data_IF_778938632739
#
_entry.id   IF_778938632739
#
_cell.length_a   1.000
_cell.length_b   1.000
_cell.length_c   1.000
_cell.angle_alpha   90.00
_cell.angle_beta   90.00
_cell.angle_gamma   90.00
#
_symmetry.space_group_name_H-M   'P 1'
#
loop_
_entity.id
_entity.type
_entity.pdbx_description
1 polymer ?
#
# COMPACT_ATOMS: atom_id res chain seq x y z
N UNK A 1 53.76 15.46 20.68
CA UNK A 1 52.86 16.60 19.82
C UNK A 1 51.54 16.63 20.16
N UNK A 2 50.60 17.61 20.30
CA UNK A 2 49.38 17.44 21.27
C UNK A 2 48.23 17.43 20.13
N UNK A 3 47.00 16.43 20.77
CA UNK A 3 45.87 16.16 20.68
C UNK A 3 45.21 17.15 19.70
N UNK A 4 44.40 17.04 18.88
CA UNK A 4 42.97 17.14 18.73
C UNK A 4 42.16 16.11 18.96
N UNK A 5 41.67 15.84 20.17
CA UNK A 5 39.70 15.30 20.20
C UNK A 5 38.69 16.34 19.88
N UNK A 6 38.16 15.79 18.78
CA UNK A 6 36.90 16.64 18.23
C UNK A 6 36.02 15.81 18.96
N UNK A 7 35.47 16.55 19.82
CA UNK A 7 34.14 16.75 20.89
C UNK A 7 33.01 16.14 19.86
N UNK A 8 32.25 15.45 20.81
CA UNK A 8 30.80 15.60 20.26
C UNK A 8 30.08 16.55 20.68
N UNK A 9 29.30 17.98 19.48
CA UNK A 9 29.23 18.92 19.17
C UNK A 9 28.06 18.42 18.13
N UNK A 10 26.67 18.19 18.68
CA UNK A 10 25.28 18.68 17.98
C UNK A 10 25.60 18.75 17.05
N UNK A 11 25.66 18.00 15.68
CA UNK A 11 25.28 18.45 13.97
C UNK A 11 22.91 18.31 14.45
N UNK A 12 23.07 19.56 14.96
CA UNK A 12 21.77 19.45 14.62
C UNK A 12 21.20 19.69 13.23
N UNK A 13 20.43 17.99 12.62
CA UNK A 13 20.44 18.39 11.32
C UNK A 13 19.21 18.80 10.91
N UNK A 14 19.15 20.08 10.03
CA UNK A 14 18.69 20.61 10.53
C UNK A 14 16.86 20.02 9.99
N UNK A 15 15.86 19.97 10.32
CA UNK A 15 14.83 18.82 10.18
C UNK A 15 14.29 18.93 8.68
N UNK A 16 15.02 17.89 7.89
CA UNK A 16 14.48 17.06 7.06
C UNK A 16 13.22 16.53 6.97
N UNK A 17 11.88 17.05 6.60
CA UNK A 17 10.73 16.94 7.23
C UNK A 17 10.13 15.33 6.12
N UNK A 18 10.83 14.32 6.79
CA UNK A 18 10.65 12.87 6.33
C UNK A 18 9.03 12.94 5.96
N UNK A 19 8.83 12.21 4.63
CA UNK A 19 7.55 11.93 4.14
C UNK A 19 7.30 10.27 4.45
N UNK A 20 5.77 10.19 4.48
CA UNK A 20 5.41 8.74 4.84
C UNK A 20 5.50 7.66 3.39
N UNK A 21 5.34 6.73 3.29
CA UNK A 21 5.10 5.55 2.46
C UNK A 21 4.70 4.75 2.86
N UNK A 22 3.89 4.03 1.52
CA UNK A 22 3.64 2.92 1.24
C UNK A 22 4.07 2.07 0.55
N UNK A 23 4.61 1.10 0.78
CA UNK A 23 5.25 0.28 0.19
C UNK A 23 3.89 -1.50 -0.10
N UNK A 24 3.69 -1.56 -1.49
CA UNK A 24 2.88 -2.38 -2.41
C UNK A 24 3.91 -3.89 -2.88
N UNK A 25 3.31 -4.51 -2.33
CA UNK A 25 3.43 -5.67 -3.37
C UNK A 25 3.14 -5.94 -4.69
N UNK A 26 3.59 -6.52 -5.69
CA UNK A 26 2.95 -6.75 -6.94
C UNK A 26 2.11 -7.71 -6.86
N UNK A 27 2.28 -8.60 -7.03
CA UNK A 27 1.68 -10.25 -7.09
C UNK A 27 1.17 -10.60 -6.34
N UNK A 28 -0.52 -10.87 -6.47
CA UNK A 28 -1.16 -10.79 -6.16
C UNK A 28 -2.01 -9.60 -4.67
N UNK A 29 -1.29 -8.89 -4.98
CA UNK A 29 -1.56 -7.24 -4.34
C UNK A 29 -2.02 -6.04 -5.23
N UNK A 30 -1.09 -5.72 -6.38
CA UNK A 30 -1.33 -5.13 -7.28
C UNK A 30 -2.18 -5.43 -8.52
N UNK A 31 -1.28 -6.65 -8.89
CA UNK A 31 -1.78 -7.38 -10.28
C UNK A 31 -2.13 -9.04 -9.47
N UNK A 32 -3.21 -9.88 -10.28
CA UNK A 32 -3.22 -10.90 -10.15
C UNK A 32 -2.47 -12.08 -10.18
N UNK A 33 -2.06 -12.98 -8.87
CA UNK A 33 -0.97 -13.59 -9.00
C UNK A 33 -1.10 -15.12 -9.39
N UNK A 34 -0.29 -15.38 -10.64
CA UNK A 34 -0.38 -16.37 -11.48
C UNK A 34 0.98 -17.10 -11.60
N UNK A 35 1.85 -16.60 -10.63
CA UNK A 35 2.94 -18.03 -10.74
C UNK A 35 3.88 -16.96 -11.81
N UNK A 36 5.48 -16.79 -11.71
CA UNK A 36 6.14 -17.00 -12.24
C UNK A 36 5.72 -16.26 -13.57
N UNK A 37 5.08 -15.03 -13.28
CA UNK A 37 4.50 -14.14 -14.24
C UNK A 37 5.55 -13.43 -14.92
N UNK A 38 5.71 -13.94 -16.63
CA UNK A 38 6.98 -13.13 -17.05
C UNK A 38 6.46 -12.88 -19.12
N UNK A 39 5.26 -12.83 -18.89
CA UNK A 39 4.66 -12.37 -20.29
C UNK A 39 3.75 -10.60 -19.87
N UNK A 40 4.15 -9.57 -19.94
CA UNK A 40 4.03 -7.75 -19.66
C UNK A 40 1.96 -8.03 -20.12
N UNK A 41 1.80 -8.62 -21.03
CA UNK A 41 0.33 -8.36 -21.58
C UNK A 41 -0.44 -9.97 -20.79
N UNK A 42 0.03 -10.75 -20.33
CA UNK A 42 -0.61 -11.44 -19.44
C UNK A 42 -1.28 -10.57 -17.48
N UNK A 43 -0.16 -9.44 -17.53
CA UNK A 43 -0.77 -8.98 -16.21
C UNK A 43 -2.23 -7.98 -15.97
N UNK A 44 -2.87 -8.28 -15.26
CA UNK A 44 -3.76 -7.78 -14.74
C UNK A 44 -4.05 -7.01 -13.42
N UNK A 45 -4.25 -5.74 -13.52
CA UNK A 45 -4.56 -5.01 -12.46
C UNK A 45 -5.70 -5.56 -11.62
N UNK A 46 -5.70 -6.00 -9.93
CA UNK A 46 -6.59 -6.15 -9.40
C UNK A 46 -7.68 -5.39 -8.99
N UNK A 47 -9.40 -5.48 -9.09
CA UNK A 47 -10.34 -4.61 -9.13
C UNK A 47 -9.89 -3.29 -7.81
N UNK A 48 -9.95 -2.33 -8.02
CA UNK A 48 -9.63 -1.14 -7.26
C UNK A 48 -8.15 -0.82 -6.73
N UNK A 49 -7.61 -1.25 -7.70
CA UNK A 49 -5.95 -0.69 -7.15
C UNK A 49 -5.37 0.63 -7.77
N UNK A 50 -5.90 0.65 -9.08
CA UNK A 50 -5.99 2.23 -9.50
C UNK A 50 -6.64 3.31 -8.31
N UNK A 51 -7.32 2.80 -7.75
CA UNK A 51 -8.55 3.89 -6.78
C UNK A 51 -7.72 4.13 -5.20
N UNK A 52 -7.44 2.72 -4.80
CA UNK A 52 -6.23 3.10 -3.85
C UNK A 52 -4.92 3.34 -4.04
N UNK A 53 -4.33 3.58 -4.90
CA UNK A 53 -3.15 3.92 -5.29
C UNK A 53 -3.18 5.42 -5.49
N UNK A 54 -4.67 6.00 -6.20
CA UNK A 54 -4.82 7.74 -6.16
C UNK A 54 -5.02 8.05 -4.69
N UNK A 55 -5.40 7.25 -3.99
CA UNK A 55 -6.08 7.84 -2.85
C UNK A 55 -4.22 7.26 -1.63
N UNK A 56 -3.54 6.30 -1.95
CA UNK A 56 -2.55 6.89 -1.14
C UNK A 56 -1.72 8.52 -1.85
N UNK A 57 -1.93 8.65 -3.29
CA UNK A 57 -0.95 9.86 -3.64
C UNK A 57 -1.59 11.57 -3.16
N UNK A 58 -3.41 11.36 -3.40
CA UNK A 58 -4.26 12.42 -2.37
C UNK A 58 -3.90 12.41 -0.86
N UNK A 59 -3.58 11.45 -0.55
CA UNK A 59 -2.54 11.59 1.10
C UNK A 59 -1.50 12.21 1.14
N UNK A 60 -0.89 12.42 0.04
CA UNK A 60 0.40 12.86 -0.12
C UNK A 60 1.27 11.63 0.57
N UNK A 61 0.83 10.54 0.29
CA UNK A 61 2.07 9.17 0.52
C UNK A 61 3.12 9.21 -0.21
N UNK A 62 4.50 8.82 -0.01
CA UNK A 62 4.97 7.76 -1.51
C UNK A 62 4.76 6.30 -1.61
N UNK A 63 4.36 6.19 -3.02
CA UNK A 63 4.11 5.15 -3.09
C UNK A 63 5.11 3.90 -4.02
N UNK A 64 5.65 2.73 -3.38
CA UNK A 64 6.61 2.27 -3.40
C UNK A 64 6.70 0.59 -4.05
N UNK A 65 6.38 0.18 -4.82
CA UNK A 65 6.53 -1.36 -5.69
C UNK A 65 7.76 -1.87 -4.57
N UNK A 66 7.47 -3.41 -3.91
CA UNK A 66 8.44 -3.68 -3.56
C UNK A 66 8.13 -5.18 -3.93
N UNK A 67 8.96 -6.19 -4.64
CA UNK A 67 8.77 -7.65 -5.28
C UNK A 67 10.17 -8.96 -5.07
N UNK A 68 9.56 -9.50 -4.60
CA UNK A 68 10.11 -10.66 -4.75
C UNK A 68 10.05 -11.25 -6.21
N UNK A 69 10.92 -11.33 -7.33
CA UNK A 69 11.14 -11.80 -8.57
C UNK A 69 12.19 -12.99 -8.65
N UNK A 70 11.58 -14.35 -7.63
CA UNK A 70 13.06 -15.36 -7.32
C UNK A 70 13.04 -16.20 -9.11
N UNK A 71 11.67 -15.77 -9.87
CA UNK A 71 11.66 -16.20 -11.02
C UNK A 71 13.56 -15.99 -11.85
N UNK A 72 13.68 -14.91 -11.53
CA UNK A 72 15.58 -14.59 -12.19
C UNK A 72 16.39 -15.22 -12.17
N UNK A 73 16.86 -15.56 -10.49
CA UNK A 73 17.53 -16.73 -10.21
C UNK A 73 17.32 -18.06 -10.43
N UNK A 74 15.96 -18.71 -11.03
CA UNK A 74 15.43 -19.95 -11.29
C UNK A 74 15.75 -20.17 -12.53
N UNK A 75 16.18 -19.10 -13.63
CA UNK A 75 15.92 -19.09 -15.23
C UNK A 75 14.88 -19.11 -15.56
N UNK A 76 14.17 -18.48 -14.82
CA UNK A 76 12.40 -18.66 -15.99
C UNK A 76 12.51 -17.45 -16.81
N UNK A 77 12.54 -16.28 -16.01
CA UNK A 77 13.16 -15.11 -16.86
C UNK A 77 14.10 -13.88 -16.78
N UNK A 78 14.74 -13.11 -16.98
CA UNK A 78 15.39 -12.28 -17.07
C UNK A 78 15.08 -10.94 -16.58
N UNK A 79 16.15 -9.99 -15.77
CA UNK A 79 15.81 -9.04 -15.37
C UNK A 79 15.13 -7.71 -16.81
N UNK A 80 15.49 -7.94 -17.35
CA UNK A 80 14.89 -7.26 -18.35
C UNK A 80 13.26 -8.04 -19.08
N UNK A 81 13.02 -9.13 -18.49
CA UNK A 81 11.62 -9.54 -18.44
C UNK A 81 10.95 -8.45 -17.48
N UNK A 82 11.30 -8.80 -15.96
CA UNK A 82 10.76 -7.68 -14.91
C UNK A 82 10.49 -6.21 -15.32
N UNK A 83 11.39 -5.95 -16.21
CA UNK A 83 11.54 -4.48 -16.21
C UNK A 83 10.49 -4.19 -17.05
N UNK A 84 9.86 -5.02 -18.15
CA UNK A 84 8.73 -4.83 -19.30
C UNK A 84 8.06 -4.78 -18.74
N UNK A 85 7.78 -6.39 -17.76
CA UNK A 85 6.18 -6.00 -16.70
C UNK A 85 6.53 -5.23 -16.24
N UNK A 86 7.38 -4.59 -15.19
CA UNK A 86 7.00 -3.20 -14.22
C UNK A 86 6.43 -1.99 -15.01
N UNK A 87 7.31 -1.93 -16.25
CA UNK A 87 6.73 -0.75 -17.61
C UNK A 87 5.36 -0.85 -17.85
N UNK A 88 4.80 -2.30 -18.33
CA UNK A 88 3.37 -2.39 -18.84
C UNK A 88 2.56 -1.83 -17.58
N UNK A 89 3.25 -1.97 -15.97
CA UNK A 89 2.48 -1.96 -14.71
C UNK A 89 1.81 -0.80 -14.36
N UNK A 90 2.85 0.06 -14.88
CA UNK A 90 3.29 2.25 -14.95
C UNK A 90 2.22 2.57 -16.18
N UNK A 91 2.05 2.27 -16.69
CA UNK A 91 1.41 2.40 -18.08
C UNK A 91 0.05 2.45 -17.53
N UNK A 92 -0.63 1.00 -17.26
CA UNK A 92 -2.08 0.73 -16.42
C UNK A 92 -2.62 1.70 -15.65
N UNK A 93 -1.73 1.82 -14.36
CA UNK A 93 -1.44 2.86 -13.67
C UNK A 93 -1.77 4.04 -13.98
N UNK A 94 -0.86 5.22 -14.58
CA UNK A 94 -0.88 5.85 -15.17
C UNK A 94 -2.32 6.27 -16.13
N UNK A 95 -2.89 5.70 -16.60
CA UNK A 95 -4.23 5.37 -17.48
C UNK A 95 -5.09 6.18 -16.51
N UNK A 96 -4.90 5.21 -15.34
CA UNK A 96 -6.19 5.42 -14.66
C UNK A 96 -5.84 6.79 -13.66
N UNK A 97 -4.60 7.52 -14.02
CA UNK A 97 -4.52 8.44 -12.95
C UNK A 97 -4.06 7.96 -11.70
N UNK A 98 -3.54 6.87 -11.05
CA UNK A 98 -2.67 6.22 -10.48
C UNK A 98 -0.63 6.37 -10.73
N UNK A 99 0.07 7.04 -9.53
CA UNK A 99 1.26 6.68 -9.60
C UNK A 99 1.79 6.39 -8.75
N UNK A 100 3.28 5.62 -9.31
CA UNK A 100 4.25 5.17 -8.28
C UNK A 100 5.37 6.13 -8.62
N UNK A 101 6.06 6.00 -6.90
CA UNK A 101 7.12 6.63 -6.78
C UNK A 101 8.81 6.17 -7.04
N UNK A 102 8.43 4.61 -6.94
CA UNK A 102 9.70 4.03 -7.31
C UNK A 102 9.26 2.56 -7.25
N UNK A 103 9.74 1.26 -8.20
CA UNK A 103 9.87 0.05 -8.09
C UNK A 103 10.68 -0.37 -7.94
N UNK A 104 10.90 -1.44 -7.12
CA UNK A 104 12.03 -2.21 -6.41
C UNK A 104 11.93 -4.19 -6.21
N UNK A 105 12.86 -4.71 -7.12
CA UNK A 105 12.55 -5.81 -6.75
C UNK A 105 13.52 -6.51 -6.22
N UNK A 106 13.87 -8.04 -5.43
CA UNK A 106 14.79 -8.67 -5.77
C UNK A 106 14.80 -10.08 -6.46
N UNK A 107 15.69 -10.10 -7.49
CA UNK A 107 16.15 -11.53 -8.09
C UNK A 107 16.54 -12.45 -7.84
N UNK A 108 16.74 -12.53 -6.32
CA UNK A 108 17.71 -13.79 -5.72
C UNK A 108 16.53 -15.08 -5.37
N UNK A 109 17.41 -15.81 -5.30
CA UNK A 109 16.31 -17.39 -4.71
C UNK A 109 16.70 -16.97 -3.09
N UNK A 110 15.34 -17.78 -2.31
CA UNK A 110 15.50 -17.92 -1.48
C UNK A 110 17.15 -18.29 -0.24
N UNK A 111 17.55 -19.28 -1.21
CA UNK A 111 18.54 -19.68 -0.25
C UNK A 111 20.13 -18.64 -0.52
N UNK A 112 19.90 -17.52 -1.28
CA UNK A 112 21.26 -16.81 -1.27
C UNK A 112 20.98 -15.93 -0.26
N UNK A 113 20.38 -15.63 1.01
CA UNK A 113 20.69 -15.03 1.49
C UNK A 113 21.11 -13.69 1.66
N UNK A 114 20.26 -13.07 0.54
CA UNK A 114 20.86 -11.34 0.42
C UNK A 114 19.80 -10.94 1.31
N UNK A 115 20.20 -9.26 1.65
CA UNK A 115 19.59 -8.60 2.16
C UNK A 115 18.21 -7.84 1.71
N UNK A 116 18.05 -7.99 0.28
CA UNK A 116 16.84 -7.46 -0.03
C UNK A 116 15.69 -8.42 -0.33
N UNK A 117 15.75 -9.74 0.30
CA UNK A 117 14.83 -10.44 -0.06
C UNK A 117 13.60 -10.05 1.03
N UNK A 118 12.47 -9.73 0.93
CA UNK A 118 11.09 -9.97 2.05
C UNK A 118 11.31 -11.24 2.40
N UNK A 119 11.35 -11.62 3.93
CA UNK A 119 11.22 -10.23 4.92
C UNK A 119 12.60 -9.51 5.09
N UNK A 120 13.22 -9.87 4.25
CA UNK A 120 14.65 -8.21 4.79
C UNK A 120 14.53 -7.60 3.83
N UNK A 121 14.44 -5.93 4.98
CA UNK A 121 14.16 -4.71 4.53
C UNK A 121 14.84 -4.16 3.66
N UNK A 122 15.71 -4.68 3.16
CA UNK A 122 16.58 -3.81 2.03
C UNK A 122 16.17 -3.14 0.95
N UNK A 123 15.25 -3.79 0.10
CA UNK A 123 14.10 -3.05 -0.61
C UNK A 123 13.41 -1.63 0.23
N UNK A 124 13.17 -1.97 1.30
CA UNK A 124 12.73 -0.49 2.20
C UNK A 124 13.02 0.43 2.15
N UNK A 125 14.78 -0.27 2.95
CA UNK A 125 15.47 0.21 3.15
C UNK A 125 16.29 1.44 1.83
N UNK A 126 16.04 1.02 0.41
CA UNK A 126 16.98 1.28 -0.58
C UNK A 126 15.75 2.75 -0.91
N UNK A 127 14.09 2.35 -1.38
CA UNK A 127 13.54 3.45 -1.38
C UNK A 127 13.29 4.34 -0.53
N UNK A 128 12.99 3.92 1.07
CA UNK A 128 13.18 5.40 2.07
C UNK A 128 14.41 6.16 1.55
N UNK A 129 15.41 5.83 1.37
CA UNK A 129 17.06 6.23 1.27
C UNK A 129 16.20 7.78 0.15
N UNK A 130 16.47 6.74 -0.92
CA UNK A 130 15.90 7.63 -2.50
C UNK A 130 14.98 8.69 -2.28
N UNK A 131 13.79 8.46 -1.00
CA UNK A 131 12.88 9.38 -1.33
C UNK A 131 12.42 10.01 -0.15
N UNK A 132 13.44 10.09 1.06
CA UNK A 132 13.44 10.17 2.08
C UNK A 132 12.37 10.44 3.26
N UNK A 133 11.98 8.79 2.89
CA UNK A 133 10.48 8.32 3.38
C UNK A 133 11.30 7.89 5.25
N UNK A 134 10.23 7.96 6.03
CA UNK A 134 10.17 7.37 7.59
C UNK A 134 9.24 6.01 7.68
N UNK A 135 9.87 4.95 7.37
CA UNK A 135 10.00 3.57 8.12
C UNK A 135 8.79 3.51 9.03
N UNK A 136 8.87 4.14 10.54
CA UNK A 136 8.40 3.47 11.51
C UNK A 136 7.03 4.23 10.92
N UNK A 137 6.41 4.94 10.19
CA UNK A 137 5.45 5.73 10.40
C UNK A 137 4.90 5.14 8.59
N UNK A 138 5.39 4.61 8.15
CA UNK A 138 5.07 3.86 6.91
C UNK A 138 3.97 2.68 6.61
N UNK A 139 3.43 2.41 5.76
CA UNK A 139 2.91 0.97 5.63
C UNK A 139 3.49 0.22 4.94
N UNK A 140 3.75 -1.34 4.45
CA UNK A 140 3.97 -2.04 3.65
C UNK A 140 2.22 -2.90 3.52
N UNK A 141 1.90 -2.82 2.49
CA UNK A 141 0.51 -3.78 1.67
C UNK A 141 1.14 -5.17 0.78
N UNK A 142 0.66 -6.56 1.53
CA UNK A 142 0.99 -7.49 0.50
C UNK A 142 0.57 -8.74 1.07
N UNK A 143 0.68 -9.74 0.29
CA UNK A 143 -0.58 -10.87 0.36
C UNK A 143 0.57 -12.48 1.04
N UNK A 144 1.42 -11.82 1.37
CA UNK A 144 2.31 -13.14 1.99
C UNK A 144 2.69 -12.58 3.30
N UNK A 145 3.00 -13.54 3.98
CA UNK A 145 3.92 -13.10 6.05
C UNK A 145 5.29 -12.57 5.82
N UNK A 146 5.48 -12.92 4.71
CA UNK A 146 7.28 -11.97 4.32
C UNK A 146 7.42 -10.65 4.49
N UNK A 147 5.73 -10.35 3.61
CA UNK A 147 5.33 -8.58 3.53
C UNK A 147 5.46 -8.55 5.16
N UNK A 148 4.75 -8.66 5.78
CA UNK A 148 4.20 -8.79 7.48
C UNK A 148 5.70 -8.45 7.89
N UNK A 149 6.65 -9.59 7.85
CA UNK A 149 7.49 -9.44 8.56
C UNK A 149 8.69 -8.57 8.04
N UNK A 150 8.96 -7.88 6.66
CA UNK A 150 9.64 -6.61 5.94
C UNK A 150 8.84 -5.40 6.67
N UNK A 151 7.59 -5.35 6.76
CA UNK A 151 6.84 -4.11 7.58
C UNK A 151 7.57 -3.88 8.85
N UNK A 152 7.45 -5.04 9.67
CA UNK A 152 8.04 -4.98 11.46
C UNK A 152 9.18 -4.54 11.64
N UNK A 153 9.91 -5.22 10.82
CA UNK A 153 11.74 -5.16 10.66
C UNK A 153 12.17 -3.66 10.89
N UNK A 154 10.94 -2.76 9.66
CA UNK A 154 11.44 -1.18 10.32
C UNK A 154 10.70 -0.44 10.99
N UNK A 155 9.50 -1.50 11.55
CA UNK A 155 8.74 -0.51 12.53
C UNK A 155 7.76 -0.01 11.88
N UNK A 156 7.66 -0.54 10.82
CA UNK A 156 5.97 0.16 9.50
C UNK A 156 5.21 -0.98 10.13
N UNK A 157 3.94 -0.46 9.77
CA UNK A 157 2.37 -1.34 10.12
C UNK A 157 1.90 -2.41 8.76
N UNK A 158 1.98 -3.45 9.14
CA UNK A 158 2.28 -4.58 7.91
C UNK A 158 0.73 -4.74 7.81
N UNK A 159 0.07 -4.33 6.50
CA UNK A 159 -1.36 -5.09 6.35
C UNK A 159 -1.09 -6.13 5.11
N UNK A 160 -2.38 -7.20 5.36
CA UNK A 160 -2.71 -8.53 4.57
C UNK A 160 -3.87 -8.41 3.98
N UNK A 161 -3.47 -8.27 2.61
CA UNK A 161 -4.23 -8.42 1.66
C UNK A 161 -5.18 -9.66 1.34
N UNK A 162 -6.21 -10.11 1.46
CA UNK A 162 -6.73 -11.93 1.07
C UNK A 162 -6.67 -11.70 -0.58
N UNK A 163 -6.51 -11.12 -1.25
CA UNK A 163 -5.85 -11.30 -2.85
C UNK A 163 -4.86 -12.47 -2.83
N UNK A 164 -4.37 -12.65 -4.01
CA UNK A 164 -3.42 -13.75 -4.19
C UNK A 164 -3.20 -14.95 -2.96
N UNK A 165 -2.24 -14.86 -2.52
CA UNK A 165 -2.31 -16.32 -1.17
C UNK A 165 -2.71 -15.84 0.28
N UNK A 166 -3.36 -14.26 0.25
CA UNK A 166 -3.17 -14.29 1.65
C UNK A 166 -4.47 -14.70 2.31
N UNK A 167 -5.13 -15.24 1.61
CA UNK A 167 -6.50 -16.07 2.27
C UNK A 167 -5.97 -17.07 3.23
N UNK A 168 -4.72 -17.95 2.45
CA UNK A 168 -3.66 -19.35 3.13
C UNK A 168 -2.98 -18.62 3.66
N UNK A 169 -2.23 -17.76 3.86
CA UNK A 169 -1.28 -16.84 4.88
C UNK A 169 -2.00 -16.92 6.30
N UNK A 170 -3.10 -16.32 5.89
CA UNK A 170 -3.87 -16.27 7.59
C UNK A 170 -3.81 -17.16 7.69
N UNK A 171 -4.45 -18.29 7.27
CA UNK A 171 -4.98 -19.28 7.72
C UNK A 171 -3.92 -20.65 8.53
N UNK A 172 -2.89 -20.27 7.44
CA UNK A 172 -1.59 -21.36 7.81
C UNK A 172 -0.75 -20.69 8.93
N UNK A 173 -1.10 -18.78 9.61
CA UNK A 173 0.13 -18.56 10.34
C UNK A 173 1.00 -19.21 11.18
N UNK A 174 2.55 -19.16 11.10
CA UNK A 174 3.41 -19.23 11.59
C UNK A 174 4.49 -18.05 11.73
N UNK A 175 4.02 -16.74 12.08
CA UNK A 175 4.52 -15.28 12.30
C UNK A 175 3.94 -14.48 12.98
N UNK A 176 4.40 -13.45 12.41
CA UNK A 176 3.99 -12.27 13.44
C UNK A 176 2.35 -11.62 13.11
N UNK A 177 1.53 -11.29 13.86
CA UNK A 177 0.14 -11.38 13.11
C UNK A 177 0.11 -9.91 12.50
N UNK A 178 -0.70 -9.50 11.19
CA UNK A 178 -0.44 -8.47 10.50
C UNK A 178 -1.28 -7.12 11.56
N UNK A 179 -0.88 -6.26 10.91
CA UNK A 179 -1.56 -4.66 11.98
C UNK A 179 -3.11 -4.15 11.47
N UNK A 180 -3.48 -4.84 10.21
CA UNK A 180 -4.72 -4.81 9.26
C UNK A 180 -4.56 -6.10 8.18
N UNK A 181 -6.01 -6.60 8.28
CA UNK A 181 -6.06 -7.72 6.91
C UNK A 181 -7.03 -7.03 6.90
N UNK A 182 -7.26 -6.53 5.06
CA UNK A 182 -8.00 -6.76 4.50
C UNK A 182 -8.38 -7.08 3.22
N UNK A 183 -9.86 -7.30 2.73
CA UNK A 183 -10.03 -7.91 1.43
C UNK A 183 -9.15 -7.64 0.26
N UNK A 184 -8.55 -6.17 0.22
CA UNK A 184 -7.94 -5.99 -1.27
C UNK A 184 -7.80 -4.80 -1.08
N UNK A 185 -6.66 -4.55 -2.18
CA UNK A 185 -5.80 -3.13 -2.02
C UNK A 185 -6.41 -1.92 -1.60
N UNK A 186 -7.99 -1.83 -2.02
CA UNK A 186 -8.94 -0.85 -1.47
C UNK A 186 -9.15 -0.49 -0.38
N UNK A 187 -9.85 -1.94 0.23
CA UNK A 187 -10.19 -1.62 1.76
C UNK A 187 -8.15 -1.48 2.62
N UNK A 188 -7.26 -1.79 2.29
CA UNK A 188 -6.01 -1.58 3.06
C UNK A 188 -6.30 -0.36 2.79
N UNK A 189 -6.47 0.85 1.99
CA UNK A 189 -6.01 2.09 1.54
C UNK A 189 -7.22 2.91 2.51
N UNK A 190 -8.44 2.38 2.27
CA UNK A 190 -9.70 3.11 3.73
C UNK A 190 -9.04 3.22 4.97
N UNK A 191 -8.08 1.47 5.05
CA UNK A 191 -7.68 1.28 6.30
C UNK A 191 -6.58 2.91 6.74
N UNK A 192 -5.33 3.25 5.73
CA UNK A 192 -4.86 3.94 6.10
C UNK A 192 -5.14 5.43 5.99
N UNK A 193 -6.64 5.57 4.92
CA UNK A 193 -7.07 6.88 5.63
C UNK A 193 -7.35 7.55 6.46
N UNK A 194 -7.86 6.26 7.60
CA UNK A 194 -8.44 6.55 8.92
C UNK A 194 -7.02 6.72 9.56
N UNK A 195 -6.28 5.98 9.45
CA UNK A 195 -4.73 6.15 10.61
C UNK A 195 -4.42 7.48 10.45
N UNK A 196 -4.13 7.80 8.92
CA UNK A 196 -3.86 9.38 8.45
C UNK A 196 -4.68 10.66 9.26
N UNK A 197 -5.99 10.36 9.07
CA UNK A 197 -6.46 11.20 9.22
C UNK A 197 -6.76 11.82 10.82
N UNK A 198 -6.68 10.28 11.53
CA UNK A 198 -7.00 10.47 13.05
C UNK A 198 -5.09 11.15 13.46
N UNK A 199 -4.63 10.76 13.03
CA UNK A 199 -2.97 11.65 13.02
C UNK A 199 -2.72 12.82 12.73
N UNK A 200 -3.96 13.89 11.69
CA UNK A 200 -3.81 14.48 11.06
C UNK A 200 -5.17 15.90 11.47
N UNK A 201 -5.13 15.79 12.67
CA UNK A 201 -6.79 15.82 13.28
C UNK A 201 -7.37 17.61 12.91
N UNK A 202 -7.02 18.21 12.00
CA UNK A 202 -6.87 19.90 11.54
C UNK A 202 -7.28 20.26 10.39
N UNK A 203 -6.82 19.32 9.36
CA UNK A 203 -6.62 19.50 7.88
C UNK A 203 -7.51 18.60 7.10
N UNK A 204 -8.60 17.51 7.19
CA UNK A 204 -9.23 16.33 6.55
C UNK A 204 -10.81 16.98 6.28
N UNK A 205 -11.01 18.23 5.92
CA UNK A 205 -12.18 18.12 5.19
C UNK A 205 -12.25 17.47 4.01
N UNK A 206 -13.88 16.97 3.97
CA UNK A 206 -13.97 15.81 3.08
C UNK A 206 -14.26 16.62 1.54
N UNK A 207 -13.33 17.17 1.19
CA UNK A 207 -13.04 18.28 -0.21
C UNK A 207 -13.23 17.12 -1.08
N UNK A 208 -14.19 18.04 -2.77
CA UNK A 208 -14.71 16.99 -3.54
C UNK A 208 -13.81 16.42 -4.51
N UNK A 209 -12.11 16.73 -4.55
CA UNK A 209 -11.18 16.04 -4.69
C UNK A 209 -11.42 14.33 -4.38
N UNK A 210 -11.61 14.34 -2.77
CA UNK A 210 -11.43 13.35 -2.59
C UNK A 210 -12.70 12.41 -2.35
N UNK A 211 -14.02 12.62 -2.35
CA UNK A 211 -15.29 11.99 -2.97
C UNK A 211 -14.91 11.28 -4.24
N UNK A 212 -14.24 12.27 -5.23
CA UNK A 212 -14.13 11.92 -6.87
C UNK A 212 -13.30 10.70 -6.49
N UNK A 213 -12.25 10.39 -5.76
CA UNK A 213 -11.10 9.23 -5.84
C UNK A 213 -12.31 7.93 -4.78
N UNK A 214 -13.21 8.15 -4.28
CA UNK A 214 -13.54 7.25 -3.10
C UNK A 214 -14.35 6.46 -4.23
N UNK A 215 -14.58 4.93 -3.96
CA UNK A 215 -15.72 4.21 -4.15
C UNK A 215 -16.19 3.27 -3.20
N UNK A 216 -17.36 2.47 -3.55
CA UNK A 216 -17.70 1.38 -2.36
C UNK A 216 -16.47 0.43 -2.19
N UNK A 217 -16.19 0.37 -1.29
CA UNK A 217 -15.70 -0.84 -0.74
C UNK A 217 -15.83 -2.34 -0.63
N UNK A 218 -17.15 -2.20 -1.28
CA UNK A 218 -17.84 -4.09 -1.02
C UNK A 218 -18.11 -3.65 -3.20
N UNK A 219 -18.40 -3.20 -3.82
CA UNK A 219 -18.89 -3.28 -5.31
C UNK A 219 -18.33 -2.36 -6.01
N UNK A 220 -16.54 -1.90 -5.66
CA UNK A 220 -15.99 -0.96 -6.67
C UNK A 220 -16.75 -0.08 -7.44
N UNK A 221 -18.16 0.44 -7.17
CA UNK A 221 -19.28 1.44 -8.29
C UNK A 221 -18.84 2.84 -7.00
N UNK A 222 -19.50 3.42 -7.32
CA UNK A 222 -20.15 4.88 -7.02
C UNK A 222 -20.49 4.91 -5.42
N UNK A 223 -20.12 6.22 -4.92
CA UNK A 223 -20.74 6.64 -3.45
C UNK A 223 -21.23 8.45 -3.69
N UNK A 224 -21.85 8.30 -2.90
CA UNK A 224 -23.31 9.89 -2.85
C UNK A 224 -22.88 9.79 -1.54
N UNK A 225 -22.63 11.27 -1.52
CA UNK A 225 -22.56 12.22 -0.14
C UNK A 225 -23.88 12.46 0.30
N UNK A 226 -24.59 11.98 1.79
CA UNK A 226 -25.55 12.08 2.53
C UNK A 226 -25.96 13.50 2.18
N UNK A 227 -27.59 13.92 2.39
CA UNK A 227 -28.00 15.12 2.28
C UNK A 227 -27.40 15.98 3.48
N UNK A 228 -27.41 14.91 4.59
CA UNK A 228 -26.75 15.72 5.98
C UNK A 228 -25.67 15.55 6.17
N UNK A 229 -24.73 15.23 5.14
CA UNK A 229 -23.06 15.04 5.31
C UNK A 229 -22.25 14.19 6.20
N UNK A 230 -23.27 13.14 6.78
CA UNK A 230 -22.58 12.68 7.60
C UNK A 230 -22.23 11.23 7.25
N UNK A 231 -22.54 10.87 6.36
CA UNK A 231 -21.76 9.68 5.48
C UNK A 231 -22.37 9.54 3.87
N UNK A 232 -21.60 8.47 3.46
CA UNK A 232 -21.33 8.05 2.05
C UNK A 232 -22.10 6.90 1.54
N UNK A 233 -23.33 7.17 0.81
CA UNK A 233 -24.38 6.10 0.32
C UNK A 233 -23.62 5.68 -1.01
N UNK A 234 -23.61 3.98 -0.89
CA UNK A 234 -23.29 3.22 -1.94
C UNK A 234 -25.05 2.76 -2.12
N UNK A 235 -25.79 2.79 -3.17
CA UNK A 235 -26.67 2.63 -3.67
C UNK A 235 -27.14 1.39 -4.70
N UNK A 236 -26.08 0.80 -4.95
CA UNK A 236 -25.88 -0.78 -5.30
C UNK A 236 -25.99 -1.41 -4.50
N UNK A 237 -25.15 -1.25 -2.89
CA UNK A 237 -25.11 -1.98 -2.09
C UNK A 237 -26.36 -1.59 -0.97
N UNK A 238 -26.48 -1.09 -1.20
CA UNK A 238 -28.14 -0.50 0.12
C UNK A 238 -27.13 -0.11 1.30
N UNK A 239 -26.03 0.39 1.50
CA UNK A 239 -25.42 0.64 2.39
C UNK A 239 -24.92 2.31 2.66
N UNK A 240 -24.29 2.45 3.92
CA UNK A 240 -24.42 3.76 3.88
C UNK A 240 -23.23 3.73 5.00
N UNK A 241 -21.96 4.04 4.81
CA UNK A 241 -20.71 4.26 5.50
C UNK A 241 -20.86 5.72 6.15
N UNK A 242 -20.38 5.33 7.62
CA UNK A 242 -20.77 7.34 8.36
C UNK A 242 -19.46 7.84 7.97
N UNK A 243 -19.46 8.98 8.36
CA UNK A 243 -18.18 10.03 8.33
C UNK A 243 -17.75 10.57 10.05
N UNK A 244 -16.98 9.81 10.41
CA UNK A 244 -16.23 10.46 11.74
C UNK A 244 -15.58 11.53 11.99
N UNK A 245 -15.37 12.58 12.58
CA UNK A 245 -14.94 13.65 12.60
C UNK A 245 -13.98 13.77 11.02
N UNK A 246 -14.91 13.99 10.22
CA UNK A 246 -14.75 14.33 8.71
C UNK A 246 -13.60 13.52 8.38
N UNK A 247 -13.76 12.39 8.77
CA UNK A 247 -12.89 11.28 8.37
C UNK A 247 -14.06 10.05 7.40
N UNK A 248 -14.11 9.73 6.24
CA UNK A 248 -15.04 8.71 5.52
C UNK A 248 -14.40 6.98 6.47
N UNK A 249 -15.50 6.56 7.12
CA UNK A 249 -14.89 5.45 7.33
C UNK A 249 -15.23 4.28 6.26
N UNK A 250 -14.87 4.28 5.68
CA UNK A 250 -14.87 3.42 3.87
C UNK A 250 -14.22 2.05 4.54
N UNK A 251 -15.22 1.33 5.74
CA UNK A 251 -14.66 0.04 6.07
C UNK A 251 -16.24 -0.72 5.58
N UNK A 252 -16.53 -2.38 5.51
CA UNK A 252 -17.21 -2.90 5.35
C UNK A 252 -17.69 -3.15 6.81
N UNK A 253 -17.06 -3.74 7.56
CA UNK A 253 -18.13 -3.97 8.95
C UNK A 253 -18.59 -2.94 9.68
N UNK A 254 -18.32 -1.68 9.20
CA UNK A 254 -18.62 -0.56 10.01
C UNK A 254 -19.86 0.34 9.01
N UNK A 255 -20.33 -0.43 8.33
CA UNK A 255 -21.16 -0.19 6.87
C UNK A 255 -22.88 -0.25 7.56
N UNK A 256 -23.60 1.05 8.01
CA UNK A 256 -25.24 0.61 8.05
C UNK A 256 -26.00 0.73 6.84
N UNK A 257 -26.89 0.05 7.00
CA UNK A 257 -28.25 -0.48 6.09
C UNK A 257 -28.97 1.14 5.74
N UNK A 258 -28.64 1.49 4.67
CA UNK A 258 -29.18 2.60 4.06
C UNK A 258 -31.11 2.28 3.41
N UNK A 259 -31.69 2.91 3.55
CA UNK A 259 -33.37 2.70 3.05
C UNK A 259 -33.27 3.91 2.34
N UNK A 260 -34.03 4.26 0.96
CA UNK A 260 -34.32 5.68 0.48
C UNK A 260 -35.55 5.70 1.46
N UNK A 261 -35.67 7.21 1.71
CA UNK A 261 -37.13 7.63 2.23
C UNK A 261 -37.77 8.23 1.19
N UNK A 262 -38.47 7.31 0.87
CA UNK A 262 -39.83 7.67 -0.33
C UNK A 262 -40.15 9.32 0.18
#
# INVERSE_FOLDING_TARGET
>A
MALRRHTAEDSTAQGLNRCRGVFLDRDGTIIEEKGYLNDPEAIELIPGVAQAIRLFNYLGLKVLVVSNQSGVARGYFTDATVEEVNGKLEALLAHEGARLDGIYYCPHHPADNCVCRKPEPGMLLQGADELNIDLPHSYLVGDKGADIGAAHRVGGKGILVLTGYGTEELGGCQGDPPDFVARDLLEAAYWVLIQEGAERRHEMAIKKELLEILACPKCKGDIILAKKGDGLICKTCKVIYPIKDDIPVMLIDEALPYKEKD
#
